data_IF_775854605884
#
_entry.id   IF_775854605884
#
_cell.length_a   1.000
_cell.length_b   1.000
_cell.length_c   1.000
_cell.angle_alpha   90.00
_cell.angle_beta   90.00
_cell.angle_gamma   90.00
#
_symmetry.space_group_name_H-M   'P 1'
#
loop_
_entity.id
_entity.type
_entity.pdbx_description
1 polymer ?
#
# COMPACT_ATOMS: atom_id res chain seq x y z
N UNK A 1 -4.16 18.40 18.63
CA UNK A 1 -3.01 17.70 18.08
C UNK A 1 -1.72 17.90 17.35
N UNK A 2 -0.62 17.82 17.73
CA UNK A 2 0.48 17.72 16.76
C UNK A 2 0.70 17.30 15.37
N UNK A 3 0.82 17.83 14.70
CA UNK A 3 1.10 17.41 13.05
C UNK A 3 2.26 17.28 12.51
N UNK A 4 2.58 16.68 11.23
CA UNK A 4 3.70 17.06 10.45
C UNK A 4 3.45 17.28 9.48
N UNK A 5 3.54 18.70 8.74
CA UNK A 5 3.10 18.83 7.48
C UNK A 5 4.21 17.89 6.11
N UNK A 6 3.49 17.50 5.45
CA UNK A 6 4.29 16.28 4.13
C UNK A 6 3.26 16.93 3.40
N UNK A 7 4.84 16.95 2.40
CA UNK A 7 4.85 17.26 0.75
C UNK A 7 5.14 16.41 0.06
N UNK A 8 4.00 15.69 -0.76
CA UNK A 8 3.92 14.79 -1.37
C UNK A 8 2.93 15.06 -2.32
N UNK A 9 3.67 14.39 -3.68
CA UNK A 9 2.96 14.77 -5.48
C UNK A 9 2.42 15.76 -5.41
N UNK A 10 2.78 16.51 -5.41
CA UNK A 10 3.08 17.68 -5.40
C UNK A 10 1.42 18.31 -4.40
N UNK A 11 1.30 17.98 -3.38
CA UNK A 11 0.46 18.28 -2.56
C UNK A 11 1.16 18.59 -1.03
N UNK A 12 0.38 18.98 0.12
CA UNK A 12 0.30 19.21 1.36
C UNK A 12 -0.58 18.52 2.18
N UNK A 13 0.13 17.54 2.63
CA UNK A 13 -1.05 16.75 4.00
C UNK A 13 -0.48 16.94 5.44
N UNK A 14 -1.68 17.27 6.45
CA UNK A 14 -0.70 17.34 8.06
C UNK A 14 -0.84 15.83 8.44
N UNK A 15 -0.04 15.21 8.87
CA UNK A 15 -0.05 14.01 8.94
C UNK A 15 -0.04 13.88 10.98
N UNK A 16 -1.20 13.35 11.52
CA UNK A 16 -1.13 13.29 12.71
C UNK A 16 0.08 12.55 13.25
N UNK A 17 0.32 13.19 14.43
CA UNK A 17 1.77 12.28 15.52
C UNK A 17 1.05 11.54 16.25
N UNK A 18 1.16 10.55 15.80
CA UNK A 18 1.11 9.23 16.69
C UNK A 18 1.37 8.07 17.17
N UNK A 19 1.62 7.57 18.57
CA UNK A 19 2.57 7.74 19.84
C UNK A 19 2.18 5.88 19.25
N UNK A 20 3.25 5.50 18.88
CA UNK A 20 3.52 3.27 18.89
C UNK A 20 3.84 2.53 19.71
N UNK A 21 4.16 3.40 20.38
CA UNK A 21 5.46 3.02 21.64
C UNK A 21 5.63 4.00 22.81
N UNK A 22 6.04 3.38 23.65
CA UNK A 22 6.58 4.53 24.92
C UNK A 22 7.54 5.87 24.29
N UNK A 23 8.76 4.85 23.37
CA UNK A 23 9.98 5.85 22.99
C UNK A 23 9.38 6.10 21.18
N UNK A 24 8.37 5.76 20.54
CA UNK A 24 8.31 5.49 19.06
C UNK A 24 6.91 6.05 18.74
N UNK A 25 6.96 7.86 18.01
CA UNK A 25 6.08 8.06 17.03
C UNK A 25 6.05 8.39 16.03
N UNK A 26 5.32 8.06 15.20
CA UNK A 26 4.85 8.33 13.40
C UNK A 26 4.42 9.92 13.14
N UNK A 27 4.49 10.06 12.29
CA UNK A 27 3.70 11.01 11.34
C UNK A 27 2.56 10.09 10.55
N UNK A 28 1.41 9.97 11.03
CA UNK A 28 0.31 8.53 10.14
C UNK A 28 0.25 9.38 9.01
N UNK A 29 0.91 8.46 8.03
CA UNK A 29 0.21 8.66 6.86
C UNK A 29 -0.91 7.52 6.34
N UNK A 30 -1.93 8.52 5.89
CA UNK A 30 -3.16 7.96 6.13
C UNK A 30 -4.16 8.58 4.37
N UNK A 31 -3.96 7.70 3.64
CA UNK A 31 -4.37 7.41 2.47
C UNK A 31 -5.52 7.33 1.88
N UNK A 32 -6.07 6.28 2.92
CA UNK A 32 -7.72 5.89 2.63
C UNK A 32 -8.77 7.45 3.03
N UNK A 33 -9.58 6.86 1.42
CA UNK A 33 -10.95 7.85 2.02
C UNK A 33 -10.16 9.40 1.01
N UNK A 34 -8.61 9.65 0.87
CA UNK A 34 -8.44 10.59 0.11
C UNK A 34 -8.21 10.36 -1.53
N UNK A 35 -8.79 10.65 -2.07
CA UNK A 35 -9.40 10.62 -3.71
C UNK A 35 -7.99 11.47 -4.44
N UNK A 36 -7.72 12.61 -3.76
CA UNK A 36 -7.05 13.38 -4.53
C UNK A 36 -5.49 12.90 -4.26
N UNK A 37 -5.44 12.49 -3.45
CA UNK A 37 -4.07 12.08 -2.70
C UNK A 37 -3.47 10.93 -3.65
N UNK A 38 -4.33 9.88 -3.63
CA UNK A 38 -4.20 8.80 -3.91
C UNK A 38 -4.35 8.81 -5.68
N UNK A 39 -4.78 9.46 -6.56
CA UNK A 39 -4.38 9.36 -7.88
C UNK A 39 -3.56 10.86 -8.14
N UNK A 40 -2.65 11.24 -7.09
CA UNK A 40 -1.64 12.31 -7.49
C UNK A 40 0.01 11.06 -7.29
N UNK A 41 -0.77 10.23 -5.88
CA UNK A 41 0.94 9.77 -5.66
C UNK A 41 0.65 8.39 -7.00
N UNK A 42 -0.49 7.80 -7.36
CA UNK A 42 -0.37 6.57 -8.75
C UNK A 42 0.16 7.33 -9.72
N UNK A 43 -0.08 8.67 -10.18
CA UNK A 43 0.45 9.06 -11.02
C UNK A 43 2.30 9.29 -10.89
N UNK A 44 2.56 9.78 -10.13
CA UNK A 44 3.89 9.89 -9.82
C UNK A 44 4.88 9.13 -9.50
N UNK A 45 3.96 7.57 -8.81
CA UNK A 45 4.70 6.53 -8.85
C UNK A 45 5.34 5.78 -10.02
N UNK A 46 4.14 5.64 -10.85
CA UNK A 46 4.11 5.67 -12.24
C UNK A 46 5.72 6.13 -12.84
N UNK A 47 5.17 7.51 -13.00
CA UNK A 47 6.32 7.97 -13.66
C UNK A 47 7.98 7.47 -13.01
N UNK A 48 7.85 7.28 -11.74
CA UNK A 48 9.05 6.49 -11.10
C UNK A 48 9.22 5.23 -11.51
N UNK A 49 8.60 4.57 -11.92
CA UNK A 49 8.68 3.09 -12.62
C UNK A 49 8.78 2.84 -14.01
N UNK A 50 8.68 4.17 -14.67
CA UNK A 50 8.54 4.06 -16.05
C UNK A 50 9.36 3.45 -16.70
N UNK A 51 10.80 3.52 -16.11
CA UNK A 51 12.17 2.53 -16.79
C UNK A 51 11.99 1.46 -16.32
N UNK A 52 11.01 1.15 -15.56
CA UNK A 52 11.55 -0.83 -14.81
C UNK A 52 10.90 -1.45 -15.68
N UNK A 53 11.40 -2.29 -15.34
CA UNK A 53 10.69 -3.48 -16.23
C UNK A 53 10.38 -4.64 -15.63
N UNK A 54 8.49 -4.12 -15.75
CA UNK A 54 8.08 -5.09 -15.07
C UNK A 54 6.76 -5.83 -15.51
N UNK A 55 6.35 -6.75 -15.45
CA UNK A 55 5.14 -7.60 -15.80
C UNK A 55 3.78 -7.09 -15.12
N UNK A 56 3.87 -7.01 -13.19
CA UNK A 56 2.49 -7.24 -12.56
C UNK A 56 2.37 -5.91 -11.93
N UNK A 57 1.51 -5.40 -11.03
CA UNK A 57 1.71 -4.35 -10.00
C UNK A 57 0.95 -5.45 -8.74
N UNK A 58 1.85 -5.25 -7.68
CA UNK A 58 1.41 -5.89 -6.75
C UNK A 58 1.57 -5.34 -5.43
N UNK A 59 1.03 -5.11 -4.36
CA UNK A 59 0.52 -4.80 -2.87
C UNK A 59 -0.06 -5.66 -1.68
N UNK A 60 0.71 -5.58 -0.89
CA UNK A 60 0.52 -6.02 -0.11
C UNK A 60 -1.23 -5.21 1.06
N UNK A 61 -2.29 -6.03 1.25
CA UNK A 61 -2.94 -6.02 2.28
C UNK A 61 -2.78 -4.73 3.43
N UNK A 62 -3.57 -3.53 3.65
CA UNK A 62 -4.51 -3.04 2.83
C UNK A 62 -4.60 -1.55 2.19
N UNK A 63 -3.81 -0.68 2.86
CA UNK A 63 -4.13 0.54 3.18
C UNK A 63 -3.57 1.05 1.54
N UNK A 64 -2.55 0.54 0.60
CA UNK A 64 -2.35 0.41 -0.83
C UNK A 64 -3.32 0.00 -1.60
N UNK A 65 -4.34 -0.50 -1.31
CA UNK A 65 -5.47 -1.50 -2.07
C UNK A 65 -5.85 0.39 -3.35
N UNK A 66 -6.54 0.70 -2.71
CA UNK A 66 -7.03 2.36 -3.48
C UNK A 66 -5.69 2.62 -4.42
N UNK A 67 -4.32 2.77 -3.94
CA UNK A 67 -3.07 3.34 -4.60
C UNK A 67 -3.19 2.35 -5.59
N UNK A 68 -2.96 1.16 -5.68
CA UNK A 68 -2.53 0.26 -6.68
C UNK A 68 -3.90 -0.27 -7.71
N UNK A 69 -4.69 -0.08 -7.13
CA UNK A 69 -6.01 0.08 -8.51
C UNK A 69 -6.11 1.30 -9.13
N UNK A 70 -5.70 2.56 -8.67
CA UNK A 70 -5.57 4.11 -9.39
C UNK A 70 -4.16 3.55 -10.78
N UNK A 71 -3.25 2.93 -9.72
CA UNK A 71 -2.09 2.62 -10.69
C UNK A 71 -2.27 1.95 -12.12
N UNK A 72 -3.33 0.78 -11.98
CA UNK A 72 -3.82 -0.22 -12.78
C UNK A 72 -4.20 0.81 -14.15
N UNK A 73 -5.77 2.07 -13.22
CA UNK A 73 -5.98 2.46 -14.29
C UNK A 73 -5.74 3.50 -14.92
N UNK A 74 -4.92 4.16 -14.35
CA UNK A 74 -3.87 4.94 -15.22
C UNK A 74 -3.02 4.41 -16.38
N UNK A 75 -2.14 3.62 -15.52
CA UNK A 75 -1.00 2.38 -16.91
C UNK A 75 -2.05 1.82 -17.58
N UNK A 76 -3.51 1.46 -17.39
CA UNK A 76 -3.92 0.69 -18.95
C UNK A 76 -3.93 -0.45 -18.22
N UNK A 77 -3.28 -0.93 -17.27
CA UNK A 77 -2.97 -2.37 -16.62
C UNK A 77 -4.48 -2.96 -16.09
N UNK A 78 -4.72 -3.88 -16.93
CA UNK A 78 -5.75 -4.90 -16.55
C UNK A 78 -6.35 -5.68 -15.41
N UNK A 79 -5.01 -5.99 -14.96
CA UNK A 79 -5.01 -6.85 -13.56
C UNK A 79 -3.78 -6.18 -12.58
N UNK A 80 -3.90 -6.34 -11.19
CA UNK A 80 -3.34 -6.32 -10.27
C UNK A 80 -3.26 -7.33 -9.34
N UNK A 81 -2.58 -7.27 -8.13
CA UNK A 81 -2.16 -8.78 -7.21
C UNK A 81 -2.54 -7.71 -5.82
N UNK A 82 -3.02 -8.57 -5.11
CA UNK A 82 -2.81 -8.26 -3.16
C UNK A 82 -2.83 -9.51 -2.76
N UNK A 83 -1.59 -9.16 -2.28
CA UNK A 83 -0.94 -10.22 -1.30
C UNK A 83 -2.25 -9.79 0.05
N UNK A 84 -2.68 -11.24 0.59
CA UNK A 84 -4.06 -10.88 1.30
C UNK A 84 -3.33 -11.22 3.22
N UNK A 85 -3.69 -10.80 3.76
CA UNK A 85 -3.16 -11.45 5.51
C UNK A 85 -3.99 -12.62 6.11
N UNK A 86 -4.83 -13.51 5.04
CA UNK A 86 -4.88 -14.77 5.09
C UNK A 86 -5.44 -15.42 3.96
N UNK A 87 -5.57 -16.29 3.77
CA UNK A 87 -5.60 -17.95 2.57
C UNK A 87 -7.20 -17.55 2.37
N UNK A 88 -7.55 -17.50 1.33
CA UNK A 88 -9.22 -17.25 0.45
C UNK A 88 -9.46 -18.44 0.20
N UNK A 89 -10.64 -18.72 0.40
CA UNK A 89 -11.57 -20.13 -0.44
C UNK A 89 -11.19 -19.61 -1.72
N UNK A 90 -11.08 -18.57 -2.00
CA UNK A 90 -10.65 -18.73 -3.89
C UNK A 90 -9.27 -19.00 -4.34
N UNK A 91 -8.53 -19.13 -3.74
CA UNK A 91 -6.62 -19.44 -3.83
C UNK A 91 -6.55 -20.54 -3.51
N UNK A 92 -6.40 -21.18 -4.80
CA UNK A 92 -6.02 -23.44 -4.24
C UNK A 92 -4.53 -23.01 -4.29
N UNK A 93 -4.05 -24.13 -3.40
CA UNK A 93 -2.86 -24.19 -3.01
C UNK A 93 -1.94 -22.82 -2.85
N UNK A 94 -2.18 -21.64 -1.46
CA UNK A 94 -1.86 -20.62 -1.91
C UNK A 94 -0.49 -20.63 -1.30
N UNK A 95 0.41 -19.47 -1.94
CA UNK A 95 1.71 -19.48 -0.89
C UNK A 95 2.00 -18.45 -0.13
N UNK A 96 2.34 -18.65 0.36
CA UNK A 96 2.73 -17.45 1.32
C UNK A 96 4.28 -17.15 2.20
N UNK A 97 4.41 -15.95 2.93
CA UNK A 97 5.31 -15.28 3.57
C UNK A 97 4.92 -14.42 4.43
N UNK A 98 5.97 -14.84 5.73
CA UNK A 98 5.94 -14.22 6.81
C UNK A 98 6.58 -12.74 6.70
N UNK A 99 5.44 -12.15 7.71
CA UNK A 99 5.84 -10.55 7.36
C UNK A 99 5.52 -10.03 8.61
N UNK A 100 6.09 -8.36 9.27
CA UNK A 100 5.81 -7.95 10.73
C UNK A 100 5.69 -6.74 10.70
N UNK A 101 4.97 -6.01 10.76
CA UNK A 101 4.45 -4.92 10.91
C UNK A 101 4.55 -3.90 12.04
N UNK A 102 5.38 -2.75 12.00
CA UNK A 102 5.74 -1.64 12.99
C UNK A 102 4.36 -0.82 14.19
N UNK A 103 3.20 -1.39 13.27
CA UNK A 103 2.10 -1.19 13.94
C UNK A 103 1.30 -2.06 14.43
N UNK A 104 1.78 -3.14 13.91
CA UNK A 104 0.71 -4.41 14.86
C UNK A 104 1.68 -5.60 15.47
N UNK A 105 1.44 -6.06 16.31
CA UNK A 105 1.49 -6.77 17.16
C UNK A 105 2.04 -8.39 16.68
N UNK A 106 2.86 -9.02 16.61
CA UNK A 106 3.32 -10.66 16.41
C UNK A 106 3.72 -10.84 14.68
N UNK A 107 3.76 -11.72 14.47
CA UNK A 107 4.22 -12.09 12.78
C UNK A 107 2.85 -12.28 12.45
N UNK A 108 2.92 -12.05 10.90
CA UNK A 108 1.98 -12.19 10.26
C UNK A 108 2.32 -12.25 8.85
N UNK A 109 1.26 -12.99 8.18
CA UNK A 109 1.60 -13.46 6.76
C UNK A 109 0.94 -12.97 5.45
N UNK A 110 1.53 -13.27 4.33
CA UNK A 110 0.65 -12.78 3.00
C UNK A 110 0.45 -13.65 2.09
N UNK A 111 -0.40 -13.79 2.04
CA UNK A 111 -0.94 -14.83 0.81
C UNK A 111 -1.76 -14.55 -0.78
N UNK A 112 -1.12 -15.39 -1.46
CA UNK A 112 -1.41 -15.10 -2.99
C UNK A 112 -1.94 -16.79 -3.62
N UNK A 113 -2.93 -17.05 -4.19
CA UNK A 113 -2.81 -18.02 -4.88
C UNK A 113 -1.71 -18.20 -6.22
N UNK A 114 -1.38 -19.62 -5.97
CA UNK A 114 -0.20 -20.22 -6.66
C UNK A 114 -0.34 -19.68 -8.21
N UNK A 115 -1.16 -19.67 -8.80
CA UNK A 115 -1.31 -19.40 -10.09
C UNK A 115 -2.02 -17.98 -10.42
N UNK A 116 -1.65 -17.15 -9.12
CA UNK A 116 -1.65 -15.56 -9.74
C UNK A 116 -0.75 -15.10 -10.51
#
# INVERSE_FOLDING_TARGET
>A
MMTYPMHVAGLVRDLPICKVTEDFYIGAFIMFGDAELTVACARDLLKLAEELDYDYLLTAEAKSIPLIHEMARQSGAEKYFIARKGPKVYMPDPISVEDRSITTLGVQQLFLGRDD
#
